data_IF_936627621525
#
_entry.id   IF_936627621525
#
_cell.length_a   1.000
_cell.length_b   1.000
_cell.length_c   1.000
_cell.angle_alpha   90.00
_cell.angle_beta   90.00
_cell.angle_gamma   90.00
#
_symmetry.space_group_name_H-M   'P 1'
#
loop_
_entity.id
_entity.type
_entity.pdbx_description
1 polymer ?
#
# COMPACT_ATOMS: atom_id res chain seq x y z
N UNK A 1 -32.92 11.40 6.07
CA UNK A 1 -32.10 11.33 6.92
C UNK A 1 -31.33 9.64 6.74
N UNK A 2 -30.42 9.24 6.35
CA UNK A 2 -29.66 7.94 5.90
C UNK A 2 -30.48 7.01 6.54
N UNK A 3 -30.00 6.99 7.93
CA UNK A 3 -30.29 6.00 8.82
C UNK A 3 -31.82 5.37 8.57
N UNK A 4 -32.60 6.17 8.18
CA UNK A 4 -34.31 5.66 7.91
C UNK A 4 -34.53 4.39 6.73
N UNK A 5 -33.52 4.91 5.85
CA UNK A 5 -33.35 4.00 4.87
C UNK A 5 -32.38 2.02 4.82
N UNK A 6 -32.58 1.99 6.58
CA UNK A 6 -31.66 0.70 6.77
C UNK A 6 -32.62 -0.14 7.59
N UNK A 7 -33.01 -1.30 6.62
CA UNK A 7 -33.14 -2.64 7.45
C UNK A 7 -32.37 -3.48 8.15
N UNK A 8 -32.62 -3.25 9.45
CA UNK A 8 -31.74 -4.10 10.56
C UNK A 8 -32.24 -5.66 10.21
N UNK A 9 -31.24 -6.63 10.27
CA UNK A 9 -32.07 -7.85 10.32
C UNK A 9 -33.48 -8.64 10.78
N UNK A 10 -34.33 -8.99 10.53
CA UNK A 10 -35.69 -9.52 11.03
C UNK A 10 -35.72 -10.57 12.05
N UNK A 11 -35.45 -10.57 13.22
CA UNK A 11 -35.75 -12.11 13.94
C UNK A 11 -35.67 -11.81 15.53
N UNK A 12 -36.10 -10.24 16.29
CA UNK A 12 -36.98 -9.61 17.66
C UNK A 12 -35.23 -9.23 17.57
N UNK A 13 -34.96 -8.43 18.70
CA UNK A 13 -34.00 -7.65 19.33
C UNK A 13 -32.80 -8.73 19.72
N UNK A 14 -32.05 -9.50 18.95
CA UNK A 14 -30.63 -9.30 19.03
C UNK A 14 -30.25 -8.15 19.76
N UNK A 15 -30.69 -7.15 20.83
CA UNK A 15 -30.25 -6.43 21.25
C UNK A 15 -28.63 -6.42 21.01
N UNK A 16 -28.48 -5.48 20.24
CA UNK A 16 -26.56 -5.33 19.58
C UNK A 16 -26.23 -4.93 21.49
N UNK A 17 -25.54 -6.34 21.87
CA UNK A 17 -24.35 -6.36 23.52
C UNK A 17 -23.59 -4.62 23.02
N UNK A 18 -23.99 -3.46 23.05
CA UNK A 18 -23.55 -2.27 23.17
C UNK A 18 -22.46 -2.14 24.09
N UNK A 19 -21.85 -2.98 24.46
CA UNK A 19 -20.61 -3.30 25.26
C UNK A 19 -19.57 -4.28 24.39
N UNK A 20 -20.24 -5.15 23.69
CA UNK A 20 -19.43 -5.43 22.20
C UNK A 20 -19.08 -4.74 21.30
N UNK A 21 -20.31 -3.56 21.21
CA UNK A 21 -20.27 -3.34 19.67
C UNK A 21 -19.09 -1.49 20.27
N UNK A 22 -19.14 -1.02 21.23
CA UNK A 22 -17.99 -0.64 22.01
C UNK A 22 -17.17 -0.68 22.02
N UNK A 23 -16.53 -2.23 22.40
CA UNK A 23 -15.16 -2.68 22.18
C UNK A 23 -15.00 -3.08 20.75
N UNK A 24 -15.63 -3.45 20.08
CA UNK A 24 -15.23 -3.92 18.38
C UNK A 24 -14.45 -2.01 17.94
N UNK A 25 -15.61 -1.33 18.31
CA UNK A 25 -15.03 0.36 17.70
C UNK A 25 -14.02 0.81 17.98
N UNK A 26 -13.45 0.50 19.66
CA UNK A 26 -12.67 0.64 20.20
C UNK A 26 -11.16 -0.13 19.64
N UNK A 27 -11.41 -1.44 19.30
CA UNK A 27 -10.38 -1.85 18.46
C UNK A 27 -10.65 -1.30 17.15
N UNK A 28 -11.35 -1.03 16.50
CA UNK A 28 -11.01 -0.37 15.43
C UNK A 28 -10.48 1.04 15.18
N UNK A 29 -10.72 1.51 16.03
CA UNK A 29 -9.66 3.10 16.56
C UNK A 29 -8.47 2.82 16.69
N UNK A 30 -8.49 2.00 17.10
CA UNK A 30 -6.46 1.36 17.07
C UNK A 30 -6.07 1.18 16.54
N UNK A 31 -6.80 0.23 15.48
CA UNK A 31 -6.45 -0.61 14.56
C UNK A 31 -6.63 0.76 13.47
N UNK A 32 -7.33 1.68 13.19
CA UNK A 32 -6.96 2.60 11.89
C UNK A 32 -6.19 3.68 11.93
N UNK A 33 -5.75 3.94 13.35
CA UNK A 33 -4.93 4.65 14.05
C UNK A 33 -3.37 4.20 13.14
N UNK A 34 -3.49 2.99 14.29
CA UNK A 34 -2.19 2.32 13.48
C UNK A 34 -1.77 2.31 11.88
N UNK A 35 -2.96 1.71 11.69
CA UNK A 35 -2.86 1.52 9.67
C UNK A 35 -2.38 2.58 9.32
N UNK A 36 -3.40 4.01 9.72
CA UNK A 36 -2.45 4.88 9.08
C UNK A 36 -1.19 5.37 9.33
N UNK A 37 -0.68 5.66 10.72
CA UNK A 37 0.84 5.69 10.68
C UNK A 37 1.99 5.00 9.94
N UNK A 38 1.53 3.65 9.82
CA UNK A 38 2.08 2.59 8.64
C UNK A 38 1.83 2.60 7.80
N UNK A 39 0.72 3.02 6.97
CA UNK A 39 0.25 3.56 5.70
C UNK A 39 0.90 4.94 5.03
N UNK A 40 1.92 5.72 5.78
CA UNK A 40 2.64 6.82 6.02
C UNK A 40 4.28 6.51 5.88
N UNK A 41 3.95 6.02 7.31
CA UNK A 41 5.71 5.29 6.95
C UNK A 41 6.05 4.92 5.85
N UNK A 42 5.14 3.19 5.12
CA UNK A 42 6.01 2.84 3.93
C UNK A 42 5.47 4.09 3.06
N UNK A 43 4.58 4.46 2.85
CA UNK A 43 4.92 5.90 1.36
C UNK A 43 5.83 6.33 1.34
N UNK A 44 6.55 6.82 2.52
CA UNK A 44 7.64 7.65 2.70
C UNK A 44 9.00 6.45 2.39
N UNK A 45 9.07 5.41 2.75
CA UNK A 45 10.23 4.64 2.30
C UNK A 45 9.99 4.23 1.13
N UNK A 46 8.68 3.73 0.53
CA UNK A 46 8.37 3.57 -1.12
C UNK A 46 8.82 4.63 -1.98
N UNK A 47 8.37 5.96 -1.55
CA UNK A 47 9.02 7.24 -1.95
C UNK A 47 10.56 7.70 -2.14
N UNK A 48 10.96 7.35 -1.26
CA UNK A 48 12.83 7.53 -1.20
C UNK A 48 13.21 6.55 -2.10
N UNK A 49 13.00 5.10 -1.97
CA UNK A 49 13.73 4.16 -2.56
C UNK A 49 13.31 4.15 -4.05
N UNK A 50 11.85 4.62 -4.55
CA UNK A 50 11.77 4.82 -5.98
C UNK A 50 12.64 6.30 -6.44
N UNK A 51 12.96 7.03 -5.43
CA UNK A 51 13.99 7.99 -6.45
C UNK A 51 15.46 7.58 -6.26
N UNK A 52 15.66 7.13 -5.58
CA UNK A 52 17.23 6.44 -5.13
C UNK A 52 17.16 5.06 -6.84
N UNK A 53 15.95 4.17 -6.75
CA UNK A 53 15.87 3.46 -8.33
C UNK A 53 16.28 4.55 -9.63
N UNK A 54 15.21 5.42 -9.65
CA UNK A 54 15.34 6.60 -10.98
C UNK A 54 17.24 7.26 -11.18
N UNK A 55 17.69 7.60 -10.02
CA UNK A 55 18.75 8.62 -10.18
C UNK A 55 20.06 7.57 -9.40
N UNK A 56 20.00 7.14 -8.35
CA UNK A 56 20.60 6.72 -7.43
C UNK A 56 21.71 5.47 -8.49
N UNK A 57 20.73 4.58 -8.48
CA UNK A 57 21.29 2.93 -9.06
C UNK A 57 21.69 3.28 -10.45
N UNK A 58 20.67 4.42 -11.03
CA UNK A 58 20.75 4.60 -12.69
C UNK A 58 22.28 5.01 -12.73
N UNK A 59 22.66 6.29 -11.85
CA UNK A 59 24.13 6.14 -12.00
C UNK A 59 25.08 5.60 -11.59
N UNK A 60 24.92 4.41 -10.51
CA UNK A 60 25.91 3.89 -10.19
C UNK A 60 26.29 2.86 -11.38
N UNK A 61 25.23 2.04 -12.12
CA UNK A 61 25.57 0.94 -13.40
C UNK A 61 25.79 1.71 -14.78
N UNK A 62 25.73 3.67 -14.78
CA UNK A 62 26.58 3.89 -15.39
C UNK A 62 27.68 4.21 -15.36
N UNK A 63 28.38 4.77 -14.37
CA UNK A 63 29.82 4.75 -13.70
C UNK A 63 30.34 3.62 -14.44
N UNK A 64 29.62 2.20 -13.63
CA UNK A 64 30.53 1.28 -14.19
C UNK A 64 30.33 1.06 -15.33
N UNK A 65 29.32 0.99 -15.91
CA UNK A 65 29.43 0.95 -17.59
C UNK A 65 30.84 1.80 -18.59
N UNK A 66 30.26 3.12 -18.02
CA UNK A 66 31.35 4.07 -18.06
C UNK A 66 33.59 3.64 -17.90
N UNK A 67 33.06 2.85 -17.38
CA UNK A 67 34.71 2.44 -17.09
C UNK A 67 34.22 0.98 -17.85
N UNK A 68 34.24 0.15 -18.21
CA UNK A 68 34.04 -0.59 -19.07
C UNK A 68 35.14 -0.31 -20.45
N UNK A 69 33.74 0.86 -20.85
CA UNK A 69 34.17 1.72 -22.30
C UNK A 69 35.60 2.49 -22.03
N UNK A 70 35.70 2.76 -20.77
CA UNK A 70 37.19 3.82 -20.70
C UNK A 70 38.15 2.24 -21.20
N UNK A 71 38.32 0.92 -20.99
CA UNK A 71 38.97 0.08 -20.35
C UNK A 71 39.68 -0.18 -21.92
N UNK A 72 38.06 -0.77 -22.91
CA UNK A 72 37.86 -0.80 -24.47
C UNK A 72 38.57 -0.06 -25.00
N UNK A 73 38.57 1.13 -25.23
CA UNK A 73 38.95 2.22 -25.86
C UNK A 73 40.47 2.43 -25.22
N UNK A 74 41.20 2.11 -24.32
CA UNK A 74 42.46 1.82 -24.29
C UNK A 74 43.29 0.67 -24.98
N UNK A 75 42.57 -0.40 -24.77
CA UNK A 75 42.60 -1.58 -25.66
C UNK A 75 42.74 -1.56 -27.29
N UNK A 76 42.19 -0.30 -27.86
CA UNK A 76 41.71 0.26 -28.58
C UNK A 76 42.56 0.41 -29.83
N UNK A 77 43.69 0.89 -28.56
CA UNK A 77 45.01 2.11 -29.01
C UNK A 77 46.35 1.42 -29.57
N UNK A 78 46.17 -0.12 -29.13
CA UNK A 78 47.36 -1.02 -29.69
C UNK A 78 46.49 -1.91 -30.28
N UNK A 79 46.50 -1.41 -31.87
CA UNK A 79 45.62 -2.02 -32.69
C UNK A 79 46.05 -3.82 -33.42
N UNK A 80 46.22 -4.84 -31.85
CA UNK A 80 46.31 -6.01 -32.32
C UNK A 80 45.39 -6.57 -33.01
N UNK A 81 44.96 -7.34 -34.44
CA UNK A 81 43.31 -7.75 -34.97
C UNK A 81 43.11 -9.28 -34.19
N UNK A 82 44.06 -9.92 -33.14
CA UNK A 82 43.74 -10.92 -32.11
C UNK A 82 42.60 -10.51 -30.78
N UNK A 83 42.79 -8.57 -30.87
CA UNK A 83 41.99 -8.50 -29.21
C UNK A 83 41.06 -7.61 -30.29
N UNK A 84 40.79 -7.59 -31.06
CA UNK A 84 39.22 -7.01 -31.55
C UNK A 84 38.13 -7.30 -30.70
N UNK A 85 37.54 -8.54 -30.81
CA UNK A 85 36.60 -9.24 -29.95
C UNK A 85 36.48 -9.18 -28.93
N UNK A 86 37.94 -8.71 -28.12
CA UNK A 86 37.91 -8.62 -26.62
C UNK A 86 37.67 -7.12 -26.43
N UNK A 87 37.84 -6.53 -26.80
CA UNK A 87 37.74 -5.31 -26.94
C UNK A 87 36.19 -4.77 -27.14
N UNK A 88 35.65 -5.33 -28.04
CA UNK A 88 34.19 -5.02 -28.43
C UNK A 88 33.28 -5.82 -27.59
N UNK A 89 33.84 -7.06 -26.88
CA UNK A 89 32.88 -7.74 -26.03
C UNK A 89 33.00 -6.67 -24.61
N UNK A 90 34.23 -6.11 -24.15
CA UNK A 90 34.58 -5.13 -23.16
C UNK A 90 33.38 -4.15 -23.31
N UNK A 91 33.39 -3.13 -24.51
CA UNK A 91 32.86 -2.49 -24.56
C UNK A 91 31.05 -2.89 -23.89
N UNK A 92 30.58 -3.45 -24.81
CA UNK A 92 29.14 -4.19 -25.15
C UNK A 92 28.47 -4.51 -23.59
N UNK A 93 30.08 -4.60 -22.86
CA UNK A 93 29.57 -4.75 -21.52
C UNK A 93 29.56 -3.72 -20.60
N UNK A 94 30.20 -2.75 -21.25
CA UNK A 94 29.50 -1.32 -20.54
C UNK A 94 28.72 -0.98 -21.12
N UNK A 95 27.64 -1.44 -22.35
CA UNK A 95 26.75 -1.21 -22.71
C UNK A 95 25.52 -1.45 -21.79
N UNK A 96 25.91 -2.64 -21.60
CA UNK A 96 25.00 -3.55 -20.82
C UNK A 96 24.57 -3.04 -19.42
N UNK A 97 25.92 -2.19 -19.01
CA UNK A 97 25.71 -2.11 -17.32
C UNK A 97 24.58 -0.77 -17.40
N UNK A 98 24.96 -0.01 -18.95
CA UNK A 98 24.28 1.38 -18.88
C UNK A 98 22.68 1.15 -19.46
N UNK A 99 22.16 0.20 -19.76
CA UNK A 99 21.11 -0.02 -20.28
C UNK A 99 20.10 -0.83 -19.02
N UNK A 100 20.83 -1.49 -18.03
CA UNK A 100 20.27 -1.94 -16.53
C UNK A 100 19.85 -1.11 -15.90
N UNK A 101 21.01 0.68 -15.99
CA UNK A 101 20.68 1.48 -15.32
C UNK A 101 19.68 2.08 -15.56
N UNK A 102 19.25 2.19 -16.69
CA UNK A 102 18.01 2.68 -17.40
C UNK A 102 16.62 1.80 -17.20
N UNK A 103 17.08 0.52 -17.01
CA UNK A 103 15.66 -0.24 -17.00
C UNK A 103 15.41 0.25 -14.88
N UNK A 104 16.40 0.01 -14.40
CA UNK A 104 16.26 0.68 -12.67
C UNK A 104 15.07 2.27 -12.79
N UNK A 105 15.67 3.23 -13.65
CA UNK A 105 15.38 4.32 -13.88
C UNK A 105 13.79 4.24 -14.20
N UNK A 106 12.95 3.06 -15.27
CA UNK A 106 11.87 3.00 -14.93
C UNK A 106 10.97 2.43 -14.27
N UNK A 107 11.75 1.18 -13.67
CA UNK A 107 11.26 0.75 -12.97
C UNK A 107 10.24 0.77 -11.69
N UNK A 108 10.34 1.72 -11.14
CA UNK A 108 9.11 2.58 -10.50
C UNK A 108 7.99 2.95 -10.57
N UNK A 109 7.73 3.20 -11.89
CA UNK A 109 6.63 3.03 -12.29
C UNK A 109 5.55 2.06 -12.72
N UNK A 110 6.18 0.58 -12.69
CA UNK A 110 5.76 -0.70 -12.95
C UNK A 110 5.45 -0.98 -11.95
N UNK A 111 5.67 -0.94 -10.29
CA UNK A 111 5.93 -1.71 -9.30
C UNK A 111 5.68 -0.44 -7.77
N UNK A 112 5.88 0.23 -7.72
CA UNK A 112 6.68 1.16 -6.43
C UNK A 112 4.77 2.20 -6.54
N UNK A 113 4.83 2.84 -7.83
CA UNK A 113 4.51 4.11 -8.33
C UNK A 113 2.77 3.21 -7.95
N UNK A 114 1.97 1.80 -8.75
CA UNK A 114 0.70 1.16 -7.80
C UNK A 114 0.76 1.75 -6.59
N UNK A 115 1.84 0.86 -5.72
CA UNK A 115 1.28 0.72 -4.34
C UNK A 115 1.71 1.85 -3.78
N UNK A 116 2.27 2.96 -3.82
CA UNK A 116 1.90 4.69 -3.30
C UNK A 116 0.28 4.85 -3.86
N UNK A 117 0.08 4.50 -4.89
CA UNK A 117 -1.69 5.00 -5.31
C UNK A 117 -2.64 4.31 -4.27
N UNK A 118 -2.44 3.17 -3.93
CA UNK A 118 -3.03 2.48 -2.95
C UNK A 118 -2.58 2.87 -1.69
N UNK A 119 -1.77 3.00 -1.02
CA UNK A 119 -1.75 3.91 0.39
C UNK A 119 -2.22 5.61 0.06
N UNK A 120 -2.43 6.07 -0.69
CA UNK A 120 -2.95 6.76 -0.58
C UNK A 120 -4.32 7.19 -0.82
N UNK A 121 -4.77 6.12 -1.63
CA UNK A 121 -6.36 5.59 -1.34
C UNK A 121 -7.01 5.42 0.04
N UNK A 122 -6.37 4.16 0.17
CA UNK A 122 -6.45 4.39 1.66
C UNK A 122 -6.20 5.22 2.96
N UNK A 123 -5.11 6.17 2.70
CA UNK A 123 -5.31 7.18 3.56
C UNK A 123 -6.20 8.23 3.54
N UNK A 124 -6.99 8.37 2.30
CA UNK A 124 -8.18 8.93 2.09
C UNK A 124 -9.27 7.99 2.56
N UNK A 125 -9.56 7.01 2.84
CA UNK A 125 -10.21 6.43 3.65
C UNK A 125 -10.76 6.69 4.91
N UNK A 126 -8.76 6.21 5.65
CA UNK A 126 -8.82 6.04 6.91
C UNK A 126 -9.14 7.56 7.37
N UNK A 127 -8.78 8.92 6.96
CA UNK A 127 -9.40 10.04 7.61
C UNK A 127 -10.86 10.21 7.86
N UNK A 128 -11.59 9.63 7.16
CA UNK A 128 -13.15 9.54 7.43
C UNK A 128 -13.57 9.44 9.09
N UNK A 129 -13.07 7.88 9.12
CA UNK A 129 -13.06 6.85 10.32
C UNK A 129 -12.71 7.59 11.45
N UNK A 130 -12.50 8.79 12.18
CA UNK A 130 -12.39 9.47 13.42
C UNK A 130 -14.08 10.44 13.75
N UNK A 131 -14.35 10.74 12.66
CA UNK A 131 -15.83 11.17 12.79
C UNK A 131 -16.68 9.88 12.90
N UNK A 132 -16.50 8.94 12.05
CA UNK A 132 -17.81 8.15 11.75
C UNK A 132 -17.96 7.52 13.34
N UNK A 133 -16.80 7.13 14.04
CA UNK A 133 -15.98 6.23 15.01
C UNK A 133 -16.96 7.94 16.18
N UNK A 134 -16.24 9.00 16.25
CA UNK A 134 -17.30 9.65 17.26
C UNK A 134 -18.90 9.69 17.59
N UNK A 135 -19.24 9.69 15.87
CA UNK A 135 -21.20 9.54 16.24
C UNK A 135 -21.06 8.31 16.80
N UNK A 136 -20.40 7.43 16.48
CA UNK A 136 -21.01 6.08 16.77
C UNK A 136 -20.18 5.91 18.60
N UNK A 137 -19.40 6.47 19.19
CA UNK A 137 -19.52 6.32 20.21
C UNK A 137 -20.29 7.38 21.09
N UNK A 138 -20.66 8.78 20.48
CA UNK A 138 -21.62 9.58 21.06
C UNK A 138 -22.79 9.17 21.43
N UNK A 139 -24.17 8.43 20.42
CA UNK A 139 -24.66 7.30 20.02
C UNK A 139 -24.41 6.69 21.36
N UNK A 140 -23.68 6.23 21.63
CA UNK A 140 -23.45 4.61 22.86
C UNK A 140 -23.96 5.51 24.37
N UNK A 141 -22.94 6.36 24.58
CA UNK A 141 -22.66 7.38 25.52
C UNK A 141 -24.24 8.14 25.63
N UNK A 142 -25.07 8.47 24.59
CA UNK A 142 -26.83 8.70 24.89
C UNK A 142 -27.33 8.14 24.74
N UNK A 143 -27.19 6.85 25.06
CA UNK A 143 -27.97 5.34 25.96
C UNK A 143 -27.20 4.94 26.76
N UNK A 144 -26.36 5.06 27.57
CA UNK A 144 -25.91 5.49 28.70
C UNK A 144 -26.48 6.57 29.94
N UNK A 145 -26.35 7.49 29.08
CA UNK A 145 -27.39 8.77 29.93
C UNK A 145 -28.86 9.03 29.81
N UNK A 146 -29.35 8.07 28.85
CA UNK A 146 -30.68 8.31 28.91
C UNK A 146 -31.60 6.80 29.81
N UNK A 147 -30.73 5.82 29.76
CA UNK A 147 -31.03 4.82 30.93
C UNK A 147 -30.65 5.32 32.44
N UNK A 148 -29.65 6.07 32.70
CA UNK A 148 -29.79 6.78 33.53
C UNK A 148 -30.37 7.88 34.29
N UNK A 149 -31.25 8.45 33.04
CA UNK A 149 -32.74 9.67 33.40
C UNK A 149 -33.21 8.89 33.58
N UNK A 150 -33.98 7.72 33.22
CA UNK A 150 -34.88 6.70 33.29
C UNK A 150 -34.78 6.43 34.82
N UNK A 151 -34.16 5.95 35.09
CA UNK A 151 -33.58 5.41 36.42
C UNK A 151 -33.49 6.73 37.71
N UNK A 152 -33.46 8.16 37.52
CA UNK A 152 -33.72 9.18 38.31
C UNK A 152 -35.28 9.89 38.12
N UNK A 153 -36.01 8.92 37.42
CA UNK A 153 -37.36 9.43 37.25
C UNK A 153 -37.38 10.71 36.35
N UNK A 154 -36.36 11.12 35.48
CA UNK A 154 -36.46 12.55 34.78
C UNK A 154 -36.91 12.27 33.12
N UNK A 155 -37.07 10.99 32.76
CA UNK A 155 -37.36 10.07 31.29
C UNK A 155 -38.19 9.29 31.25
N UNK A 156 -38.77 9.45 30.76
CA UNK A 156 -39.84 7.93 30.05
C UNK A 156 -38.98 6.83 29.47
N UNK A 157 -39.13 5.26 29.50
CA UNK A 157 -38.76 4.22 29.28
C UNK A 157 -39.19 4.67 27.60
N UNK A 158 -40.19 4.91 27.34
CA UNK A 158 -40.52 4.43 25.85
C UNK A 158 -39.34 5.71 25.00
N UNK A 159 -39.19 6.84 25.18
CA UNK A 159 -38.11 7.68 25.01
C UNK A 159 -36.83 7.15 24.87
N UNK A 160 -36.52 6.57 25.97
CA UNK A 160 -35.11 5.89 26.61
C UNK A 160 -34.90 4.46 25.13
N UNK A 161 -36.21 3.99 25.10
CA UNK A 161 -36.21 2.98 23.71
C UNK A 161 -35.65 3.52 22.41
N UNK A 162 -36.86 4.22 22.45
CA UNK A 162 -36.84 4.87 20.98
C UNK A 162 -34.76 5.53 20.86
N UNK A 163 -33.88 5.83 21.58
CA UNK A 163 -33.34 6.11 21.73
C UNK A 163 -31.82 5.35 21.25
N UNK A 164 -32.30 4.01 21.99
CA UNK A 164 -31.35 3.00 21.86
C UNK A 164 -31.90 2.00 20.70
N UNK A 165 -32.68 2.22 19.66
CA UNK A 165 -33.21 1.91 18.67
C UNK A 165 -32.49 2.30 17.60
N UNK A 166 -32.02 3.85 17.59
CA UNK A 166 -31.46 4.53 16.90
C UNK A 166 -30.23 4.20 16.70
N UNK A 167 -29.18 4.11 18.58
CA UNK A 167 -28.36 3.79 18.25
C UNK A 167 -27.74 2.12 18.06
N UNK A 168 -28.69 1.57 17.34
CA UNK A 168 -28.41 0.15 17.33
C UNK A 168 -28.70 0.20 15.63
N UNK A 169 -29.62 1.01 15.13
CA UNK A 169 -29.62 1.46 13.51
C UNK A 169 -27.90 2.16 13.24
N UNK A 170 -27.62 2.76 13.75
CA UNK A 170 -26.18 3.31 13.81
C UNK A 170 -24.74 2.20 13.95
N UNK A 171 -24.96 1.38 14.79
CA UNK A 171 -24.36 0.57 15.43
C UNK A 171 -24.20 -0.63 14.31
N UNK A 172 -25.18 -1.03 13.64
CA UNK A 172 -25.54 -1.89 12.66
C UNK A 172 -24.65 -1.65 10.96
N UNK A 173 -25.11 -0.31 10.95
CA UNK A 173 -24.53 0.50 9.62
C UNK A 173 -22.60 0.78 9.93
N UNK A 174 -22.60 1.43 11.15
CA UNK A 174 -20.68 1.17 11.33
C UNK A 174 -20.25 -0.01 11.82
N UNK A 175 -21.06 -1.23 12.28
CA UNK A 175 -20.02 -2.40 12.27
C UNK A 175 -20.19 -3.24 10.50
N UNK A 176 -21.43 -2.69 9.70
CA UNK A 176 -21.22 -2.88 8.51
C UNK A 176 -20.26 -2.82 7.75
N UNK A 177 -19.67 -1.62 7.96
CA UNK A 177 -18.57 -0.77 7.26
C UNK A 177 -17.57 -1.02 7.56
N UNK A 178 -17.45 -1.63 8.49
CA UNK A 178 -16.29 -1.36 9.64
C UNK A 178 -15.43 -3.08 8.59
N UNK A 179 -16.48 -3.71 8.46
CA UNK A 179 -16.82 -5.21 7.69
C UNK A 179 -16.39 -4.79 6.50
N UNK A 180 -17.21 -4.29 5.91
CA UNK A 180 -16.99 -3.93 4.36
C UNK A 180 -15.14 -3.67 3.98
N UNK A 181 -14.84 -2.42 4.68
CA UNK A 181 -13.39 -2.10 4.74
C UNK A 181 -12.59 -2.95 4.80
N UNK A 182 -12.73 -3.62 6.45
CA UNK A 182 -11.88 -5.55 5.95
C UNK A 182 -12.06 -5.97 4.67
N UNK A 183 -13.43 -6.13 4.31
CA UNK A 183 -12.78 -7.55 3.49
C UNK A 183 -12.74 -6.68 1.99
N UNK A 184 -12.60 -4.86 1.81
CA UNK A 184 -12.09 -4.95 0.37
C UNK A 184 -10.64 -4.48 0.38
N UNK A 185 -10.07 -4.21 2.07
CA UNK A 185 -8.85 -4.06 2.92
C UNK A 185 -8.19 -5.68 2.26
N UNK A 186 -8.60 -6.91 2.32
CA UNK A 186 -8.11 -7.87 2.23
C UNK A 186 -7.37 -7.94 0.57
N UNK A 187 -8.64 -8.07 0.34
CA UNK A 187 -8.47 -8.09 -1.59
C UNK A 187 -7.42 -7.28 -2.05
N UNK A 188 -7.78 -6.13 -2.04
CA UNK A 188 -6.83 -4.58 -2.39
C UNK A 188 -5.58 -4.93 -2.24
N UNK A 189 -5.07 -5.03 -1.34
CA UNK A 189 -3.44 -5.31 -0.65
C UNK A 189 -3.12 -6.52 -1.05
N UNK A 190 -4.12 -7.51 -1.18
CA UNK A 190 -3.32 -9.26 -1.57
C UNK A 190 -2.91 -8.92 -3.18
N UNK A 191 -3.71 -8.02 -4.12
CA UNK A 191 -3.73 -7.92 -5.56
C UNK A 191 -2.50 -6.97 -5.69
N UNK A 192 -2.05 -5.86 -5.08
CA UNK A 192 -1.18 -5.46 -5.25
C UNK A 192 0.07 -5.40 -4.83
N UNK A 193 0.03 -6.30 -3.75
CA UNK A 193 1.25 -6.93 -3.25
C UNK A 193 1.77 -7.97 -4.27
N UNK A 194 0.67 -8.91 -4.81
CA UNK A 194 0.93 -9.55 -5.69
C UNK A 194 1.45 -9.45 -6.97
N UNK A 195 1.01 -8.03 -7.74
CA UNK A 195 1.62 -7.43 -8.67
C UNK A 195 3.23 -6.46 -8.44
N UNK A 196 3.34 -5.86 -7.50
CA UNK A 196 4.60 -5.61 -6.52
C UNK A 196 5.66 -6.78 -6.91
N UNK A 197 5.01 -7.81 -6.74
CA UNK A 197 6.19 -9.07 -6.63
C UNK A 197 6.54 -9.52 -8.33
N UNK A 198 5.13 -9.89 -8.40
CA UNK A 198 5.41 -10.23 -10.16
C UNK A 198 6.03 -9.31 -11.23
N UNK A 199 6.19 -7.76 -10.89
CA UNK A 199 7.08 -6.83 -11.24
C UNK A 199 8.47 -6.94 -10.88
N UNK A 200 9.07 -6.84 -9.67
CA UNK A 200 9.95 -7.24 -9.39
C UNK A 200 10.51 -8.32 -9.78
N UNK A 201 10.18 -9.66 -10.28
CA UNK A 201 10.42 -10.88 -10.50
C UNK A 201 10.72 -10.80 -12.25
N UNK A 202 9.93 -9.86 -12.93
CA UNK A 202 9.87 -9.60 -14.26
C UNK A 202 11.40 -8.99 -14.31
N UNK A 203 11.12 -7.68 -13.81
CA UNK A 203 12.43 -6.07 -13.39
C UNK A 203 13.63 -7.69 -13.85
N UNK A 204 13.93 -8.38 -12.88
CA UNK A 204 15.17 -9.03 -12.36
C UNK A 204 15.94 -10.35 -13.27
N UNK A 205 14.41 -10.74 -14.08
CA UNK A 205 14.84 -11.40 -15.38
C UNK A 205 15.46 -10.83 -16.23
N UNK A 206 14.55 -9.22 -16.83
CA UNK A 206 14.94 -8.51 -17.85
C UNK A 206 16.94 -8.21 -17.80
N UNK A 207 17.12 -8.03 -15.70
CA UNK A 207 18.39 -7.68 -15.58
C UNK A 207 19.44 -9.18 -16.34
N UNK A 208 19.16 -9.99 -15.76
CA UNK A 208 19.83 -11.29 -16.09
C UNK A 208 19.97 -11.54 -17.57
N UNK A 209 18.54 -11.15 -18.22
CA UNK A 209 18.84 -11.10 -19.84
C UNK A 209 19.94 -10.28 -20.54
N UNK A 210 19.94 -8.95 -19.97
CA UNK A 210 21.00 -8.44 -20.46
C UNK A 210 22.71 -8.31 -19.92
N UNK A 211 22.73 -9.41 -18.77
CA UNK A 211 24.04 -9.95 -18.16
C UNK A 211 24.31 -10.83 -19.45
N UNK A 212 23.49 -11.58 -19.07
CA UNK A 212 23.82 -13.04 -20.17
C UNK A 212 24.01 -12.88 -21.70
N UNK A 213 23.33 -11.75 -22.38
CA UNK A 213 23.73 -11.11 -23.40
C UNK A 213 24.93 -10.20 -23.74
N UNK A 214 25.50 -9.97 -22.99
CA UNK A 214 26.80 -9.40 -22.55
C UNK A 214 28.23 -10.46 -22.33
N UNK A 215 27.62 -11.65 -21.38
CA UNK A 215 28.09 -12.61 -21.05
C UNK A 215 28.60 -13.67 -22.53
N UNK A 216 27.55 -13.88 -23.37
CA UNK A 216 27.68 -14.25 -24.80
C UNK A 216 28.47 -13.77 -25.53
N UNK A 217 28.90 -11.89 -25.75
CA UNK A 217 29.79 -11.56 -26.05
C UNK A 217 30.92 -12.35 -26.68
N UNK A 218 31.31 -12.66 -25.05
CA UNK A 218 33.09 -13.37 -24.84
C UNK A 218 33.03 -14.88 -25.41
N UNK A 219 31.85 -15.99 -26.18
CA UNK A 219 31.97 -16.97 -26.43
C UNK A 219 33.42 -17.09 -27.55
N UNK A 220 33.06 -16.10 -28.51
CA UNK A 220 33.73 -15.92 -29.71
C UNK A 220 35.12 -15.38 -30.20
N UNK A 221 35.51 -15.21 -28.39
CA UNK A 221 36.62 -13.98 -28.23
C UNK A 221 37.99 -15.14 -28.24
#
# INVERSE_FOLDING_TARGET
NFFLTISVPAGGPAVLDLQEVESKVDGFKSFTKKMDESTIQLNQTVNEFARKQVAGFKKEYQKVGHSFRGLSQAFEMDQQAFSVGLNQAIAFTGEAYDAIGELFADQPRQDLDPVMDLLALYQGHLANFPDIIHVQKGALTKVKESKRHVEEGKMEIQKADGIQDRCNIISFATLAEIHHFHRIRVRDFKSQMQHFLQQQILFFQKVTQKLEEALHKYDNV
#
